data_IF_188081018539
#
_entry.id   IF_188081018539
#
_cell.length_a   1.000
_cell.length_b   1.000
_cell.length_c   1.000
_cell.angle_alpha   90.00
_cell.angle_beta   90.00
_cell.angle_gamma   90.00
#
_symmetry.space_group_name_H-M   'P 1'
#
loop_
_entity.id
_entity.type
_entity.pdbx_description
1 polymer ?
#
# COMPACT_ATOMS: atom_id res chain seq x y z
N UNK A 1 8.47 18.91 1.16
CA UNK A 1 7.92 17.95 1.99
C UNK A 1 7.56 16.90 1.61
N UNK A 2 8.57 15.45 1.79
CA UNK A 2 7.75 14.56 1.11
C UNK A 2 6.60 13.91 2.19
N UNK A 3 5.37 13.89 1.87
CA UNK A 3 4.50 13.10 2.85
C UNK A 3 4.47 11.59 2.21
N UNK A 4 4.97 11.39 1.35
CA UNK A 4 4.75 9.54 1.04
C UNK A 4 4.93 8.93 2.47
N UNK A 5 6.73 8.65 2.66
CA UNK A 5 6.92 7.93 3.59
C UNK A 5 5.58 7.89 4.87
N UNK A 6 5.19 9.35 5.81
CA UNK A 6 4.07 9.26 6.48
C UNK A 6 2.87 8.15 6.35
N UNK A 7 2.88 9.29 4.45
CA UNK A 7 1.52 8.15 4.31
C UNK A 7 0.97 7.00 4.45
N UNK A 8 2.34 6.01 3.82
CA UNK A 8 2.57 4.47 4.02
C UNK A 8 2.45 4.07 5.28
N UNK A 9 3.19 4.44 6.21
CA UNK A 9 2.82 4.58 8.09
C UNK A 9 1.24 4.66 7.88
N UNK A 10 0.51 5.72 7.98
CA UNK A 10 -0.40 5.91 8.32
C UNK A 10 -0.97 4.77 7.66
N UNK A 11 -1.21 4.23 5.96
CA UNK A 11 -1.84 3.12 5.36
C UNK A 11 -1.68 1.53 5.88
N UNK A 12 -0.64 1.32 7.03
CA UNK A 12 -0.40 0.46 7.55
C UNK A 12 -0.89 0.10 9.10
N UNK A 13 -1.36 1.26 9.14
CA UNK A 13 -2.13 1.20 10.77
C UNK A 13 -2.97 1.44 10.73
N UNK A 14 -3.78 1.57 9.55
CA UNK A 14 -5.43 1.94 9.07
C UNK A 14 -5.40 0.12 9.09
N UNK A 15 -4.63 -0.79 8.24
CA UNK A 15 -4.51 -2.01 7.99
C UNK A 15 -4.82 -2.73 8.99
N UNK A 16 -4.03 -2.76 9.98
CA UNK A 16 -4.17 -3.25 11.84
C UNK A 16 -5.54 -3.16 12.40
N UNK A 17 -6.32 -1.79 12.02
CA UNK A 17 -6.92 -1.50 12.75
C UNK A 17 -8.30 -1.66 12.03
N UNK A 18 -8.73 -1.86 10.79
CA UNK A 18 -9.43 -2.16 9.84
C UNK A 18 -9.47 -3.69 9.80
N UNK A 19 -8.56 -3.92 9.97
CA UNK A 19 -8.18 -5.97 9.38
C UNK A 19 -9.35 -6.17 8.37
N UNK A 20 -9.33 -5.06 7.65
CA UNK A 20 -10.16 -5.78 5.94
C UNK A 20 -9.94 -5.61 4.83
N UNK A 21 -10.30 -5.81 3.83
CA UNK A 21 -10.20 -5.59 2.21
C UNK A 21 -9.00 -4.63 2.31
N UNK A 22 -7.88 -4.66 1.46
CA UNK A 22 -7.02 -3.85 1.34
C UNK A 22 -7.44 -2.44 0.73
N UNK A 23 -8.37 -2.32 0.06
CA UNK A 23 -8.99 -1.02 -0.72
C UNK A 23 -9.93 -0.68 0.65
N UNK A 24 -10.32 -0.68 1.80
CA UNK A 24 -10.34 -0.02 2.62
C UNK A 24 -10.00 0.88 2.92
N UNK A 25 -8.73 0.25 3.73
CA UNK A 25 -7.26 1.34 3.91
C UNK A 25 -7.11 2.69 3.53
N UNK A 26 -8.00 2.51 2.48
CA UNK A 26 -7.92 4.12 1.71
C UNK A 26 -9.15 5.15 2.21
N UNK A 27 -10.19 4.43 2.41
CA UNK A 27 -10.95 5.50 2.74
C UNK A 27 -11.28 6.15 3.74
N UNK A 28 -10.37 6.32 4.99
CA UNK A 28 -9.95 7.51 6.15
C UNK A 28 -9.41 8.56 5.00
N UNK A 29 -8.29 7.97 4.18
CA UNK A 29 -7.67 9.08 3.05
C UNK A 29 -8.63 9.59 2.19
N UNK A 30 -9.65 8.99 1.69
CA UNK A 30 -10.24 9.89 0.86
C UNK A 30 -11.32 10.83 2.28
N UNK A 31 -12.07 10.14 2.90
CA UNK A 31 -12.83 11.22 3.94
C UNK A 31 -11.35 12.70 4.41
N UNK A 32 -10.34 12.33 4.79
CA UNK A 32 -9.38 13.01 4.84
C UNK A 32 -9.44 14.33 4.16
N UNK A 33 -9.24 14.12 2.25
CA UNK A 33 -9.34 14.87 1.28
C UNK A 33 -10.33 15.35 0.86
N UNK A 34 -11.36 14.98 1.28
CA UNK A 34 -12.74 15.64 0.58
C UNK A 34 -13.22 16.77 1.47
N UNK A 35 -12.66 16.23 3.17
CA UNK A 35 -13.10 17.75 3.81
C UNK A 35 -12.26 18.72 3.79
N UNK A 36 -10.67 18.50 3.54
CA UNK A 36 -9.55 19.55 4.05
C UNK A 36 -9.59 20.59 2.30
N UNK A 37 -10.32 19.91 1.23
CA UNK A 37 -10.45 20.15 -0.18
C UNK A 37 -12.23 21.27 -0.36
N UNK A 38 -13.22 20.70 0.59
CA UNK A 38 -14.24 20.75 1.03
C UNK A 38 -15.03 21.01 -0.58
N UNK A 39 -14.62 19.48 -0.87
CA UNK A 39 -15.04 18.78 -2.13
C UNK A 39 -16.90 19.04 -2.21
N UNK A 40 -17.58 19.48 -3.39
CA UNK A 40 -19.17 19.32 -3.43
C UNK A 40 -19.30 18.93 -4.50
N UNK A 41 -18.56 18.52 -5.02
CA UNK A 41 -18.73 17.10 -6.02
C UNK A 41 -17.11 16.55 -6.84
N UNK A 42 -17.17 15.22 -6.55
CA UNK A 42 -15.78 14.56 -6.97
C UNK A 42 -15.59 14.34 -8.56
N UNK A 43 -15.03 15.09 -9.19
CA UNK A 43 -13.98 14.79 -10.44
C UNK A 43 -12.98 13.84 -10.17
N UNK A 44 -12.83 12.47 -10.79
CA UNK A 44 -11.46 11.45 -10.16
C UNK A 44 -10.36 11.60 -10.59
N UNK A 45 -10.11 12.84 -11.73
CA UNK A 45 -8.84 13.22 -12.14
C UNK A 45 -8.30 14.14 -11.45
N UNK A 46 -9.52 15.03 -11.06
CA UNK A 46 -8.74 16.10 -9.87
C UNK A 46 -8.43 15.46 -8.81
N UNK A 47 -9.09 14.63 -8.31
CA UNK A 47 -8.97 13.88 -6.96
C UNK A 47 -7.53 13.06 -6.87
N UNK A 48 -7.36 12.51 -8.38
CA UNK A 48 -5.89 11.88 -8.19
C UNK A 48 -4.75 12.85 -8.02
N UNK A 49 -4.88 14.06 -8.55
CA UNK A 49 -4.29 15.15 -8.51
C UNK A 49 -4.30 15.67 -6.83
N UNK A 50 -5.28 15.65 -6.70
CA UNK A 50 -5.47 16.15 -5.39
C UNK A 50 -4.35 15.28 -3.97
N UNK A 51 -5.01 14.15 -4.24
CA UNK A 51 -4.67 13.19 -3.51
C UNK A 51 -2.91 12.72 -3.33
N UNK A 52 -2.22 13.11 -4.54
CA UNK A 52 -0.77 13.00 -4.79
C UNK A 52 -0.59 14.25 -3.89
N UNK A 53 -0.85 15.62 -4.57
CA UNK A 53 -0.80 16.61 -4.04
C UNK A 53 -0.56 16.47 -2.33
N UNK A 54 -1.66 15.96 -1.68
CA UNK A 54 -1.58 15.94 -0.28
C UNK A 54 -1.39 14.88 0.49
N UNK A 55 -1.16 13.59 0.16
CA UNK A 55 0.01 12.08 0.44
C UNK A 55 0.86 11.70 -0.03
N UNK A 56 1.11 12.53 -1.35
CA UNK A 56 2.72 11.64 -2.19
C UNK A 56 2.70 10.72 -2.80
N UNK A 57 0.97 9.43 -2.94
CA UNK A 57 1.15 8.60 -3.39
C UNK A 57 0.21 8.81 -4.53
N UNK A 58 1.08 8.01 -5.84
CA UNK A 58 0.24 8.26 -7.03
C UNK A 58 -0.30 7.24 -7.51
N UNK A 59 -2.01 7.25 -7.38
CA UNK A 59 -3.34 7.01 -7.48
C UNK A 59 -3.55 6.35 -9.10
N UNK A 60 -3.71 5.83 -9.36
CA UNK A 60 -3.79 6.01 -11.08
C UNK A 60 -5.69 5.86 -10.91
N UNK A 61 -6.08 6.44 -12.31
CA UNK A 61 -7.51 6.31 -12.64
C UNK A 61 -8.28 5.52 -11.59
N UNK A 62 -8.42 4.27 -12.68
CA UNK A 62 -9.26 3.36 -12.16
C UNK A 62 -9.29 2.28 -10.55
N UNK A 63 -7.85 2.11 -10.38
CA UNK A 63 -7.71 1.74 -9.02
C UNK A 63 -8.58 3.16 -7.84
N UNK A 64 -8.24 4.67 -8.68
CA UNK A 64 -9.27 5.40 -7.68
C UNK A 64 -10.68 5.46 -7.57
N UNK A 65 -11.34 5.01 -8.59
CA UNK A 65 -12.90 4.94 -9.14
C UNK A 65 -12.97 3.39 -7.98
N UNK A 66 -11.94 2.27 -7.89
CA UNK A 66 -11.93 1.32 -6.90
C UNK A 66 -12.21 1.85 -5.42
N UNK A 67 -11.83 2.67 -5.05
CA UNK A 67 -12.16 3.43 -4.08
C UNK A 67 -12.78 3.77 -3.28
N UNK A 68 -13.18 4.76 -4.50
CA UNK A 68 -14.46 5.79 -4.48
C UNK A 68 -15.57 4.58 -4.28
N UNK A 69 -15.94 4.03 -4.86
CA UNK A 69 -16.82 2.86 -5.08
C UNK A 69 -17.27 1.97 -3.59
N UNK A 70 -16.10 1.86 -3.17
CA UNK A 70 -15.68 1.15 -1.75
C UNK A 70 -16.44 2.28 -0.65
N UNK A 71 -15.85 3.91 -0.73
CA UNK A 71 -16.35 4.54 -0.02
C UNK A 71 -17.80 5.05 0.01
N UNK A 72 -18.58 4.66 -1.27
CA UNK A 72 -19.63 4.78 -1.55
C UNK A 72 -20.32 3.54 -0.55
N UNK A 73 -19.98 2.63 -0.85
CA UNK A 73 -20.87 1.68 0.47
C UNK A 73 -20.62 2.03 2.09
N UNK A 74 -19.29 2.41 2.39
CA UNK A 74 -19.62 3.27 3.80
C UNK A 74 -20.23 4.44 3.86
N UNK A 75 -21.10 5.23 2.79
CA UNK A 75 -22.05 6.12 3.09
C UNK A 75 -21.30 7.32 3.15
N UNK A 76 -20.01 7.26 2.87
CA UNK A 76 -19.21 9.18 2.82
C UNK A 76 -19.33 9.91 1.28
N UNK A 77 -19.61 8.82 0.74
CA UNK A 77 -19.94 9.42 -0.51
C UNK A 77 -21.39 8.84 -1.26
N UNK A 78 -22.13 9.60 -2.25
CA UNK A 78 -23.55 9.44 -2.90
C UNK A 78 -23.19 9.09 -4.15
N UNK A 79 -23.39 8.29 -5.10
CA UNK A 79 -23.60 8.65 -6.76
C UNK A 79 -24.79 9.07 -6.45
N UNK A 80 -25.14 10.08 -7.76
CA UNK A 80 -26.49 11.02 -8.27
C UNK A 80 -25.62 11.21 -9.80
N UNK A 81 -26.56 10.85 -10.79
CA UNK A 81 -26.57 11.68 -12.29
C UNK A 81 -25.03 11.09 -12.65
N UNK A 82 -24.46 10.25 -12.17
CA UNK A 82 -22.80 9.95 -12.95
C UNK A 82 -21.69 10.54 -11.86
N UNK A 83 -22.01 11.60 -10.85
CA UNK A 83 -21.23 12.25 -9.94
C UNK A 83 -21.17 11.52 -8.75
N UNK A 84 -19.85 11.70 -8.41
CA UNK A 84 -20.09 11.49 -7.07
C UNK A 84 -19.69 12.92 -5.66
N UNK A 85 -21.13 12.44 -5.09
CA UNK A 85 -21.52 13.62 -3.84
C UNK A 85 -20.77 13.27 -2.64
N UNK A 86 -20.06 13.93 -2.01
CA UNK A 86 -19.88 13.64 -0.08
C UNK A 86 -21.12 13.98 0.62
N UNK A 87 -20.67 12.97 1.30
CA UNK A 87 -21.82 13.10 2.58
C UNK A 87 -21.13 13.77 3.86
N UNK A 88 -20.99 14.92 4.07
CA UNK A 88 -19.85 15.89 5.06
C UNK A 88 -20.46 14.97 6.57
N UNK A 89 -21.75 14.44 6.42
CA UNK A 89 -21.96 14.38 8.17
C UNK A 89 -21.38 13.13 8.44
N UNK A 90 -21.57 12.15 7.37
CA UNK A 90 -20.47 10.68 7.42
C UNK A 90 -18.99 10.96 7.91
N UNK A 91 -18.40 11.82 7.00
CA UNK A 91 -16.90 12.01 7.56
C UNK A 91 -16.23 12.79 8.56
N UNK A 92 -17.04 13.60 9.43
CA UNK A 92 -17.11 13.91 11.08
C UNK A 92 -16.88 12.68 11.48
N UNK A 93 -17.57 11.74 11.77
CA UNK A 93 -17.46 10.39 12.18
C UNK A 93 -16.46 9.18 12.04
N UNK A 94 -15.70 9.39 10.69
CA UNK A 94 -14.57 9.18 10.01
C UNK A 94 -13.03 9.38 10.55
N UNK A 95 -13.41 10.67 11.25
CA UNK A 95 -11.89 11.34 11.73
C UNK A 95 -10.77 10.86 12.10
N UNK A 96 -9.86 10.71 12.01
CA UNK A 96 -8.63 9.62 11.94
C UNK A 96 -7.45 10.76 12.02
N UNK A 97 -7.74 12.31 13.00
CA UNK A 97 -6.65 12.46 12.80
C UNK A 97 -5.61 12.57 14.08
N UNK A 98 -5.99 12.14 15.12
CA UNK A 98 -4.91 11.41 16.03
C UNK A 98 -4.01 10.29 15.74
N UNK A 99 -4.07 9.32 14.70
CA UNK A 99 -3.66 8.65 14.20
C UNK A 99 -2.63 8.65 12.95
N UNK A 100 -2.66 10.49 12.25
CA UNK A 100 -1.17 11.00 11.21
C UNK A 100 -0.74 12.12 12.64
N UNK A 101 -1.42 12.33 13.83
CA UNK A 101 -0.24 12.96 14.58
C UNK A 101 1.00 12.14 14.76
N UNK A 102 1.08 10.99 15.93
CA UNK A 102 1.77 10.20 16.13
C UNK A 102 2.42 9.86 15.12
N UNK A 103 1.96 9.06 13.72
CA UNK A 103 2.95 9.11 13.03
C UNK A 103 3.86 10.47 12.46
N UNK A 104 3.36 11.02 12.48
CA UNK A 104 4.00 12.68 11.85
C UNK A 104 5.78 12.61 12.74
N UNK A 105 5.29 12.48 14.08
CA UNK A 105 6.56 12.62 15.43
C UNK A 105 7.32 11.58 14.86
N UNK A 106 6.56 10.71 14.72
CA UNK A 106 7.49 9.32 14.17
C UNK A 106 9.05 9.32 13.11
N UNK A 107 8.45 9.82 11.91
CA UNK A 107 8.79 10.10 10.66
C UNK A 107 9.70 11.26 11.38
N UNK A 108 9.44 12.15 11.61
CA UNK A 108 10.38 13.45 11.42
C UNK A 108 11.12 12.68 12.36
N UNK A 109 11.39 12.05 13.45
CA UNK A 109 12.40 11.37 14.19
C UNK A 109 13.57 10.59 13.69
N UNK A 110 12.67 9.77 12.75
CA UNK A 110 13.57 8.81 11.77
C UNK A 110 14.43 9.74 10.64
N UNK A 111 13.82 10.45 9.70
CA UNK A 111 14.10 11.26 9.07
C UNK A 111 15.58 11.93 10.04
N UNK A 112 15.61 12.67 11.14
CA UNK A 112 16.60 13.32 12.07
C UNK A 112 17.40 11.97 12.37
N UNK A 113 17.45 11.08 12.60
CA UNK A 113 18.33 10.02 13.06
C UNK A 113 19.19 9.58 11.59
N UNK A 114 18.39 9.43 11.01
CA UNK A 114 18.87 9.56 9.32
C UNK A 114 20.10 10.63 8.91
N UNK A 115 19.73 11.92 8.87
CA UNK A 115 20.76 12.86 8.35
C UNK A 115 21.87 12.74 9.52
N UNK A 116 21.50 12.97 11.07
CA UNK A 116 22.33 12.49 12.19
C UNK A 116 23.48 11.11 12.32
N UNK A 117 23.02 10.42 11.70
CA UNK A 117 23.51 8.98 11.20
C UNK A 117 24.64 9.58 10.01
N UNK A 118 24.14 9.81 9.28
CA UNK A 118 25.09 10.05 7.54
C UNK A 118 26.38 11.23 7.98
N UNK A 119 25.94 12.20 8.87
CA UNK A 119 26.60 13.29 8.66
C UNK A 119 27.93 12.34 10.28
N UNK A 120 27.34 12.35 10.94
CA UNK A 120 28.05 11.04 12.40
C UNK A 120 29.13 10.52 11.65
N UNK A 121 28.94 9.17 11.11
CA UNK A 121 29.75 7.97 10.54
C UNK A 121 30.03 8.08 9.09
N UNK A 122 29.64 9.47 7.99
CA UNK A 122 30.16 9.69 7.01
C UNK A 122 30.49 10.81 6.48
N UNK A 123 30.30 11.74 7.36
CA UNK A 123 30.36 13.51 7.20
C UNK A 123 29.56 13.93 5.87
N UNK A 124 28.47 13.14 5.84
CA UNK A 124 27.67 13.81 4.67
C UNK A 124 26.78 14.33 5.49
N UNK A 125 26.52 15.74 4.50
CA UNK A 125 25.03 16.73 5.08
C UNK A 125 24.03 16.06 3.89
N UNK A 126 23.25 15.99 4.64
CA UNK A 126 21.74 15.19 3.96
C UNK A 126 20.74 16.40 4.02
N UNK A 127 20.18 17.42 3.66
CA UNK A 127 18.86 17.94 3.19
C UNK A 127 17.66 16.92 3.57
N UNK A 128 16.57 17.58 4.30
CA UNK A 128 15.38 16.63 5.34
C UNK A 128 14.76 16.28 3.60
N UNK A 129 14.82 16.91 2.83
CA UNK A 129 14.12 16.47 1.16
C UNK A 129 14.92 15.74 0.48
N UNK A 130 16.48 15.41 0.64
CA UNK A 130 17.11 14.40 -0.15
C UNK A 130 17.39 13.29 0.64
N UNK A 131 17.10 13.39 2.22
CA UNK A 131 16.87 12.24 3.10
C UNK A 131 15.94 10.94 2.77
N UNK A 132 14.21 11.92 2.45
CA UNK A 132 13.19 11.76 2.56
C UNK A 132 13.03 10.64 0.71
N UNK A 133 13.87 11.56 -0.03
CA UNK A 133 14.10 11.11 -1.07
C UNK A 133 14.74 9.84 -1.98
N UNK A 134 15.67 9.86 -0.47
CA UNK A 134 16.76 8.47 -0.57
C UNK A 134 15.92 7.66 0.17
N UNK A 135 14.96 7.68 0.82
CA UNK A 135 14.06 6.31 1.27
C UNK A 135 13.59 6.08 0.78
N UNK A 136 12.73 6.71 -0.39
CA UNK A 136 11.33 6.70 -0.97
C UNK A 136 12.04 6.09 -2.44
N UNK A 137 13.02 6.33 -3.20
CA UNK A 137 13.91 6.02 -3.83
C UNK A 137 14.64 4.43 -3.75
N UNK A 138 14.84 4.04 -2.57
CA UNK A 138 15.13 2.84 -2.01
C UNK A 138 14.22 1.97 -1.71
N UNK A 139 12.99 2.16 -1.61
CA UNK A 139 11.95 1.73 -1.32
C UNK A 139 11.56 1.18 -2.82
N UNK A 140 11.51 2.36 -4.23
CA UNK A 140 11.10 1.76 -5.21
C UNK A 140 11.69 0.84 -6.00
N UNK A 141 13.39 0.82 -5.39
CA UNK A 141 14.02 -0.36 -6.33
C UNK A 141 14.16 -1.25 -5.70
N UNK A 142 13.82 -1.65 -4.48
CA UNK A 142 13.05 -3.01 -3.92
C UNK A 142 12.08 -3.29 -3.82
N UNK A 143 11.26 -2.42 -4.78
CA UNK A 143 9.67 -2.74 -4.92
C UNK A 143 9.35 -4.02 -5.66
N UNK A 144 10.49 -4.05 -6.42
CA UNK A 144 10.36 -5.34 -7.51
C UNK A 144 10.63 -6.42 -6.95
N UNK A 145 11.31 -6.54 -5.75
CA UNK A 145 11.89 -8.26 -6.08
C UNK A 145 10.41 -8.72 -5.13
N UNK A 146 9.76 -7.87 -4.44
CA UNK A 146 8.89 -8.10 -3.70
C UNK A 146 7.61 -8.40 -3.76
N UNK A 147 7.52 -7.76 -4.79
CA UNK A 147 6.18 -7.89 -5.78
C UNK A 147 6.05 -8.53 -7.73
N UNK A 148 7.30 -8.81 -7.95
CA UNK A 148 7.16 -9.39 -8.90
C UNK A 148 7.73 -10.81 -9.89
N UNK A 149 7.14 -11.57 -9.05
CA UNK A 149 6.28 -12.39 -10.52
C UNK A 149 5.53 -11.76 -10.99
N UNK A 150 5.25 -10.43 -11.47
CA UNK A 150 3.79 -10.10 -12.58
C UNK A 150 3.89 -8.40 -12.80
N UNK A 151 4.58 -8.16 -13.20
CA UNK A 151 4.28 -6.63 -14.30
C UNK A 151 4.61 -5.60 -13.53
N UNK A 152 5.57 -5.08 -13.24
CA UNK A 152 5.92 -3.52 -12.55
C UNK A 152 4.75 -2.15 -12.49
N UNK A 153 4.44 -2.43 -11.59
CA UNK A 153 3.58 -0.78 -10.98
C UNK A 153 3.81 -0.73 -9.57
N UNK A 154 3.88 0.50 -9.34
CA UNK A 154 4.29 1.26 -7.68
C UNK A 154 3.36 2.59 -8.06
N UNK A 155 2.81 2.73 -7.04
CA UNK A 155 2.39 3.99 -6.34
C UNK A 155 3.21 5.09 -5.63
N UNK A 156 4.64 4.80 -5.98
CA UNK A 156 5.16 5.71 -5.01
C UNK A 156 5.68 6.66 -6.43
N UNK A 157 6.17 8.14 -6.16
CA UNK A 157 6.67 9.17 -7.30
C UNK A 157 7.83 8.33 -7.57
N UNK A 158 7.93 9.00 -8.42
CA UNK A 158 9.44 9.13 -9.30
C UNK A 158 10.19 9.65 -8.52
N UNK A 159 11.25 9.24 -8.27
CA UNK A 159 12.55 10.09 -7.45
C UNK A 159 14.07 9.78 -7.90
N UNK A 160 14.54 10.67 -8.35
CA UNK A 160 15.98 10.54 -8.74
C UNK A 160 16.72 10.68 -6.90
N UNK A 161 17.62 9.66 -6.97
CA UNK A 161 18.58 9.37 -5.94
C UNK A 161 19.95 9.18 -6.47
N UNK A 162 21.29 9.29 -5.63
CA UNK A 162 22.01 9.02 -5.66
C UNK A 162 22.48 7.42 -5.25
N UNK A 163 23.64 7.22 -5.87
CA UNK A 163 23.62 5.49 -5.50
C UNK A 163 24.67 5.57 -3.92
N UNK A 164 25.29 6.68 -3.78
CA UNK A 164 25.53 7.17 -2.17
C UNK A 164 24.37 7.40 -1.49
N UNK A 165 23.64 8.05 -1.64
CA UNK A 165 22.55 8.04 -0.51
C UNK A 165 21.69 6.91 -0.43
N UNK A 166 21.21 6.03 -1.06
CA UNK A 166 20.97 4.79 -1.25
C UNK A 166 21.70 3.74 -0.57
N UNK A 167 22.86 3.58 -0.50
CA UNK A 167 23.67 3.29 0.64
C UNK A 167 23.48 3.52 1.76
N UNK A 168 23.87 4.97 1.71
CA UNK A 168 23.48 5.46 3.52
C UNK A 168 22.57 5.21 3.92
N UNK A 169 21.12 4.83 3.21
CA UNK A 169 19.80 4.17 3.65
C UNK A 169 20.19 2.77 4.08
N UNK A 170 20.53 1.88 3.01
CA UNK A 170 21.12 0.83 3.44
C UNK A 170 21.69 0.59 4.83
N UNK A 171 22.53 1.46 5.20
CA UNK A 171 23.19 1.30 6.00
C UNK A 171 23.01 1.85 7.27
N UNK A 172 22.19 2.49 7.27
CA UNK A 172 21.35 3.32 8.39
C UNK A 172 19.82 2.26 8.88
N UNK A 173 19.72 1.94 7.75
CA UNK A 173 18.58 0.38 8.67
C UNK A 173 19.29 -0.66 9.43
N UNK A 174 20.37 -0.90 8.64
CA UNK A 174 21.27 -1.71 9.34
C UNK A 174 21.39 -1.75 10.79
N UNK A 175 22.04 -0.38 10.76
CA UNK A 175 22.64 0.36 12.40
C UNK A 175 21.30 0.55 13.32
N UNK A 176 20.06 0.80 12.63
CA UNK A 176 18.95 1.20 13.31
C UNK A 176 17.73 -0.55 13.65
N UNK A 177 18.43 -1.32 12.92
CA UNK A 177 17.82 -2.88 12.79
C UNK A 177 18.85 -3.13 14.29
N UNK A 178 20.08 -3.46 14.46
CA UNK A 178 21.22 -3.85 15.50
C UNK A 178 20.75 -2.87 16.91
N UNK A 179 20.39 -1.32 16.75
CA UNK A 179 20.30 -0.63 17.98
C UNK A 179 19.15 0.00 18.63
N UNK A 180 18.01 0.03 17.40
CA UNK A 180 16.81 0.98 17.69
C UNK A 180 15.65 -0.12 17.44
N UNK A 181 15.19 -1.29 18.28
CA UNK A 181 14.08 -1.80 17.23
C UNK A 181 13.06 -1.11 17.51
N UNK A 182 12.80 0.29 18.54
CA UNK A 182 11.39 0.90 18.24
C UNK A 182 11.19 1.98 17.46
N UNK A 183 12.21 2.49 16.57
CA UNK A 183 12.70 2.89 15.97
C UNK A 183 12.71 1.96 14.45
N UNK A 184 13.01 0.85 14.52
CA UNK A 184 13.09 -0.20 13.32
C UNK A 184 11.40 -0.52 12.97
N UNK A 185 10.92 -0.78 14.19
CA UNK A 185 9.42 -0.97 14.01
C UNK A 185 8.82 -0.04 12.93
N UNK A 186 8.83 1.37 12.83
CA UNK A 186 8.48 1.88 11.99
C UNK A 186 8.47 2.24 10.96
N UNK A 187 9.93 1.30 10.37
CA UNK A 187 10.53 1.23 9.29
C UNK A 187 9.85 0.45 8.69
N UNK A 188 9.44 -0.94 9.36
CA UNK A 188 8.68 -2.03 8.97
C UNK A 188 7.32 -1.65 8.74
N UNK A 189 6.69 -0.59 9.48
CA UNK A 189 5.11 0.21 9.55
C UNK A 189 5.23 0.44 7.90
N UNK A 190 6.63 1.49 7.41
CA UNK A 190 6.69 2.09 6.15
C UNK A 190 6.49 1.37 4.61
N UNK A 191 7.56 -0.08 5.18
CA UNK A 191 7.97 -1.25 4.28
C UNK A 191 5.97 -1.76 3.70
N UNK A 192 5.86 -2.36 5.07
CA UNK A 192 4.56 -2.81 5.11
C UNK A 192 3.32 -2.05 4.42
N UNK A 193 3.16 -0.77 4.52
CA UNK A 193 2.32 0.41 4.13
C UNK A 193 2.83 0.29 2.65
N UNK A 194 3.99 0.38 2.21
CA UNK A 194 4.09 0.62 0.55
C UNK A 194 3.42 -1.21 0.05
N UNK A 195 3.87 -2.15 0.17
CA UNK A 195 3.64 -3.14 -0.20
C UNK A 195 1.73 -3.78 -0.08
N UNK A 196 1.17 -2.94 1.34
CA UNK A 196 -0.32 -2.58 1.24
C UNK A 196 -0.87 -2.06 -0.17
N UNK A 197 -0.07 -0.74 -0.39
CA UNK A 197 -0.06 0.43 -1.14
C UNK A 197 -0.11 -0.05 -2.41
N UNK A 198 0.97 -0.82 -2.99
CA UNK A 198 0.92 -1.55 -4.46
C UNK A 198 0.23 -2.73 -4.57
N UNK A 199 -0.73 -3.42 -3.69
CA UNK A 199 -1.13 -4.30 -3.88
C UNK A 199 -2.64 -3.78 -3.95
N UNK A 200 -3.22 -2.40 -4.23
CA UNK A 200 -4.19 -1.76 -5.01
C UNK A 200 -3.87 -1.46 -6.39
N UNK A 201 -2.61 -1.63 -7.16
CA UNK A 201 -2.48 -1.77 -8.59
C UNK A 201 -2.61 -3.42 -9.30
N UNK A 202 -2.93 -3.73 -8.31
CA UNK A 202 -3.36 -5.60 -8.82
C UNK A 202 -4.43 -5.79 -9.08
N UNK A 203 -5.49 -5.57 -9.91
CA UNK A 203 -6.86 -5.91 -10.26
C UNK A 203 -6.86 -7.82 -10.12
N UNK A 204 -6.12 -8.55 -9.99
CA UNK A 204 -6.25 -9.90 -10.21
C UNK A 204 -5.73 -10.84 -8.92
N UNK A 205 -6.08 -9.99 -7.23
CA UNK A 205 -6.19 -10.83 -6.08
C UNK A 205 -7.93 -10.74 -5.99
N UNK A 206 -9.15 -10.67 -6.81
CA UNK A 206 -9.99 -11.19 -7.13
C UNK A 206 -9.85 -12.53 -6.79
N UNK A 207 -9.70 -13.13 -5.99
CA UNK A 207 -10.39 -14.49 -5.99
C UNK A 207 -11.78 -14.70 -6.49
N UNK A 208 -11.80 -15.12 -8.00
CA UNK A 208 -12.84 -16.02 -8.15
C UNK A 208 -13.84 -16.64 -7.84
N UNK A 209 -15.27 -15.21 -6.85
CA UNK A 209 -15.96 -15.64 -6.38
C UNK A 209 -17.63 -15.66 -7.30
N UNK A 210 -17.08 -16.68 -8.63
CA UNK A 210 -18.07 -17.60 -8.83
C UNK A 210 -18.75 -18.20 -7.75
N UNK A 211 -20.14 -18.42 -8.56
CA UNK A 211 -20.95 -19.92 -8.29
C UNK A 211 -20.63 -20.91 -9.45
N UNK A 212 -19.64 -21.63 -9.25
CA UNK A 212 -19.51 -23.03 -10.25
C UNK A 212 -21.47 -23.14 -11.08
N UNK A 213 -22.42 -22.83 -11.17
CA UNK A 213 -23.42 -23.35 -11.54
C UNK A 213 -23.25 -23.60 -13.45
N UNK A 214 -23.58 -25.06 -13.18
CA UNK A 214 -23.17 -25.46 -14.83
C UNK A 214 -21.38 -25.71 -14.80
N UNK A 215 -21.21 -26.31 -13.69
CA UNK A 215 -19.74 -26.61 -14.15
C UNK A 215 -20.06 -28.02 -14.43
N UNK A 216 -19.57 -28.42 -15.54
CA UNK A 216 -19.70 -30.20 -16.20
C UNK A 216 -18.08 -30.27 -15.32
N UNK A 217 -17.64 -31.27 -15.11
CA UNK A 217 -16.02 -31.53 -15.09
C UNK A 217 -15.92 -33.08 -15.60
N UNK A 218 -15.26 -33.32 -16.82
CA UNK A 218 -15.03 -34.68 -16.96
C UNK A 218 -13.61 -34.36 -16.78
N UNK A 219 -13.45 -35.82 -16.34
CA UNK A 219 -12.50 -36.30 -15.84
C UNK A 219 -12.34 -37.86 -16.99
N UNK A 220 -11.07 -37.81 -17.26
CA UNK A 220 -10.27 -38.91 -17.99
C UNK A 220 -10.81 -40.18 -17.17
N UNK A 221 -11.01 -41.48 -17.76
CA UNK A 221 -11.21 -42.66 -16.96
C UNK A 221 -9.94 -43.21 -16.31
N UNK A 222 -8.90 -42.89 -16.95
CA UNK A 222 -7.67 -43.32 -16.46
C UNK A 222 -7.10 -42.94 -15.31
N UNK A 223 -7.83 -41.46 -14.82
CA UNK A 223 -7.44 -40.97 -13.89
C UNK A 223 -8.38 -41.45 -12.55
N UNK A 224 -9.49 -41.83 -13.05
CA UNK A 224 -10.34 -42.81 -12.05
C UNK A 224 -9.67 -43.98 -11.57
N UNK A 225 -9.33 -44.88 -12.17
CA UNK A 225 -9.01 -46.02 -12.27
C UNK A 225 -7.17 -45.81 -11.41
N UNK A 226 -6.80 -44.86 -11.71
CA UNK A 226 -5.03 -44.78 -10.91
C UNK A 226 -5.90 -44.62 -9.34
N UNK A 227 -6.81 -43.89 -9.49
CA UNK A 227 -7.22 -43.10 -7.84
C UNK A 227 -8.05 -44.15 -7.00
N UNK A 228 -8.59 -45.27 -7.84
CA UNK A 228 -9.12 -46.23 -7.34
C UNK A 228 -8.14 -47.06 -6.24
N UNK A 229 -7.21 -47.00 -7.52
CA UNK A 229 -6.01 -47.75 -7.10
C UNK A 229 -5.61 -49.42 -8.33
N UNK A 230 -6.48 -49.69 -9.74
CA UNK A 230 -6.28 -50.52 -10.01
C UNK A 230 -5.35 -50.56 -11.33
N UNK A 231 -5.19 -49.31 -10.97
CA UNK A 231 -3.33 -49.07 -12.05
C UNK A 231 -2.23 -49.33 -10.91
N UNK A 232 -2.16 -49.81 -9.56
CA UNK A 232 -1.35 -49.97 -9.16
C UNK A 232 -0.97 -49.01 -8.01
N UNK A 233 -0.33 -49.48 -6.41
CA UNK A 233 -0.29 -48.73 -5.18
C UNK A 233 0.73 -47.41 -5.63
N UNK A 234 1.37 -46.92 -6.48
CA UNK A 234 2.58 -46.08 -6.78
C UNK A 234 1.44 -44.88 -7.59
N UNK A 235 0.68 -45.29 -8.86
CA UNK A 235 -0.36 -44.40 -9.29
C UNK A 235 -1.04 -43.93 -8.23
N UNK A 236 -1.42 -44.68 -7.33
CA UNK A 236 -2.49 -44.02 -6.38
C UNK A 236 -1.72 -42.75 -5.60
N UNK A 237 -0.79 -43.29 -5.22
CA UNK A 237 -0.16 -42.33 -4.54
C UNK A 237 -0.25 -40.56 -5.24
N UNK A 238 0.47 -41.24 -6.54
CA UNK A 238 0.86 -39.90 -7.42
C UNK A 238 -0.83 -39.04 -7.26
N UNK A 239 -1.81 -40.14 -7.08
CA UNK A 239 -3.38 -39.03 -7.35
C UNK A 239 -3.52 -37.90 -6.30
N UNK A 240 -2.93 -38.55 -5.26
CA UNK A 240 -3.56 -38.15 -3.72
C UNK A 240 -2.84 -36.92 -2.69
N UNK A 241 -1.63 -37.22 -3.41
CA UNK A 241 -0.41 -36.28 -3.25
C UNK A 241 -1.06 -34.55 -3.76
#
# INVERSE_FOLDING_TARGET
MQKTLLSLAVLKVNWDYLKKDHLENFVPFIATLIRKKDYQSIDVSKMCIDFKTEFGLVIPYHPMITILDRSKKRGIIKKSHNQYIPVMDRIIEIEFSRISEEQQKKHEKIVRLFIDFAKANYNVELPKETAESAFISFLGEHDLEIMFAAESKTILPSVISSRGNKFLVKRFIKHICENDPETFKYIENIVIGHMLSCALLYDKFDRFKGKLKGLDIYLDTGFIFNFLGDSGVPKKSACIE
#
